data_IF_456623742902
#
_entry.id   IF_456623742902
#
_cell.length_a   1.000
_cell.length_b   1.000
_cell.length_c   1.000
_cell.angle_alpha   90.00
_cell.angle_beta   90.00
_cell.angle_gamma   90.00
#
_symmetry.space_group_name_H-M   'P 1'
#
loop_
_entity.id
_entity.type
_entity.pdbx_description
1 polymer ?
#
# COMPACT_ATOMS: atom_id res chain seq x y z
N UNK A 1 1.04 4.10 -18.69
CA UNK A 1 0.93 4.67 -17.31
C UNK A 1 2.26 3.33 -17.19
N UNK A 2 2.79 4.44 -16.38
CA UNK A 2 4.36 3.62 -15.94
C UNK A 2 3.91 3.01 -14.46
N UNK A 3 4.67 2.02 -14.11
CA UNK A 3 4.25 1.02 -13.33
C UNK A 3 5.51 -0.17 -12.65
N UNK A 4 6.02 -0.60 -11.85
CA UNK A 4 6.56 -1.81 -11.08
C UNK A 4 5.57 -2.81 -11.11
N UNK A 5 5.85 -3.77 -11.77
CA UNK A 5 5.40 -4.89 -11.81
C UNK A 5 5.66 -6.66 -11.01
N UNK A 6 5.65 -7.21 -10.74
CA UNK A 6 6.53 -8.56 -9.95
C UNK A 6 5.79 -9.94 -10.07
N UNK A 7 5.73 -11.09 -10.42
CA UNK A 7 5.29 -11.95 -10.74
C UNK A 7 5.44 -12.90 -8.83
N UNK A 8 4.79 -13.23 -8.14
CA UNK A 8 5.03 -13.67 -6.82
C UNK A 8 3.97 -14.66 -6.91
N UNK A 9 4.46 -16.41 -6.61
CA UNK A 9 3.56 -17.23 -6.63
C UNK A 9 2.38 -17.61 -7.13
N UNK A 10 2.53 -17.13 -8.88
CA UNK A 10 1.65 -17.18 -9.42
C UNK A 10 0.00 -15.53 -9.07
N UNK A 11 0.60 -15.12 -7.82
CA UNK A 11 -0.13 -14.09 -8.58
C UNK A 11 0.96 -12.38 -9.04
N UNK A 12 0.16 -11.22 -9.54
CA UNK A 12 0.85 -10.54 -10.19
C UNK A 12 0.41 -9.21 -9.08
N UNK A 13 1.71 -8.34 -8.68
CA UNK A 13 1.59 -7.48 -8.29
C UNK A 13 2.29 -6.32 -9.39
N UNK A 14 0.96 -4.89 -9.28
CA UNK A 14 1.77 -3.79 -9.83
C UNK A 14 1.70 -2.63 -8.63
N UNK A 15 2.33 -1.97 -9.09
CA UNK A 15 2.45 -0.49 -8.06
C UNK A 15 2.38 0.65 -9.40
N UNK A 16 1.52 1.34 -9.66
CA UNK A 16 1.71 2.37 -10.38
C UNK A 16 2.46 3.99 -10.24
N UNK A 17 2.42 4.70 -10.92
CA UNK A 17 3.25 5.84 -10.86
C UNK A 17 2.03 6.40 -11.13
N UNK A 18 2.42 8.21 -10.97
CA UNK A 18 1.46 9.46 -11.27
C UNK A 18 1.44 9.68 -12.42
N UNK A 19 2.35 9.09 -13.79
CA UNK A 19 1.89 9.39 -14.95
C UNK A 19 0.80 9.07 -16.00
N UNK A 20 0.42 9.66 -17.19
CA UNK A 20 -0.34 8.93 -18.35
C UNK A 20 -1.91 9.11 -17.70
N UNK A 21 -2.56 9.74 -17.12
CA UNK A 21 -3.94 10.27 -16.74
C UNK A 21 -3.88 11.28 -17.14
N UNK A 22 -5.28 11.85 -16.61
CA UNK A 22 -5.60 13.21 -17.49
C UNK A 22 -6.57 13.87 -16.55
N UNK A 23 -6.04 13.67 -15.05
CA UNK A 23 -6.29 14.18 -13.90
C UNK A 23 -4.99 15.92 -14.43
N UNK A 24 -6.05 16.88 -13.45
CA UNK A 24 -4.96 18.04 -13.74
C UNK A 24 -4.24 18.75 -12.47
N UNK A 25 -3.37 19.58 -12.45
CA UNK A 25 -2.92 19.77 -11.43
C UNK A 25 -3.95 20.32 -9.77
N UNK A 26 -3.58 19.85 -8.52
CA UNK A 26 -2.57 19.19 -8.19
C UNK A 26 -2.85 17.53 -8.19
N UNK A 27 -3.59 17.32 -8.97
CA UNK A 27 -3.53 15.69 -9.16
C UNK A 27 -3.42 14.91 -10.29
N UNK A 28 -1.78 15.72 -11.12
CA UNK A 28 -1.63 15.67 -12.38
C UNK A 28 -0.41 14.14 -11.96
N UNK A 29 -0.37 13.06 -12.83
CA UNK A 29 -2.02 13.16 -13.93
C UNK A 29 -2.62 11.88 -13.36
N UNK A 30 -1.91 10.83 -12.92
CA UNK A 30 -2.76 9.69 -13.20
C UNK A 30 -3.37 9.47 -11.43
N UNK A 31 -4.05 10.41 -11.11
CA UNK A 31 -5.01 9.99 -9.98
C UNK A 31 -6.19 8.93 -10.06
N UNK A 32 -6.25 8.57 -8.73
CA UNK A 32 -6.82 6.88 -8.48
C UNK A 32 -8.09 7.25 -7.77
N UNK A 33 -7.65 8.30 -6.34
CA UNK A 33 -8.48 8.67 -5.55
C UNK A 33 -9.47 9.51 -6.08
N UNK A 34 -10.72 9.16 -5.25
CA UNK A 34 -12.14 9.95 -5.23
C UNK A 34 -12.08 11.15 -4.24
N UNK A 35 -11.36 10.57 -2.83
CA UNK A 35 -11.87 11.83 -1.81
C UNK A 35 -10.34 12.69 -1.90
N UNK A 36 -10.12 12.94 -2.40
CA UNK A 36 -9.04 14.03 -2.32
C UNK A 36 -9.38 15.35 -3.37
N UNK A 37 -10.55 15.52 -3.78
CA UNK A 37 -11.45 16.58 -4.33
C UNK A 37 -10.95 16.80 -6.05
N UNK A 38 -10.25 15.81 -6.45
CA UNK A 38 -10.07 15.56 -8.08
C UNK A 38 -11.51 15.79 -9.12
N UNK A 39 -11.92 15.39 -10.11
CA UNK A 39 -12.79 15.67 -10.70
C UNK A 39 -12.91 13.85 -11.07
N UNK A 40 -14.02 13.82 -9.95
CA UNK A 40 -14.47 11.85 -10.67
C UNK A 40 -14.47 11.55 -12.00
N UNK A 41 -14.79 11.88 -13.11
CA UNK A 41 -14.74 11.68 -14.25
C UNK A 41 -12.58 11.11 -15.09
N UNK A 42 -12.48 12.58 -14.28
CA UNK A 42 -10.97 11.94 -14.56
C UNK A 42 -10.05 10.78 -13.83
N UNK A 43 -10.68 11.02 -12.43
CA UNK A 43 -10.15 9.54 -11.74
C UNK A 43 -11.00 8.70 -12.53
N UNK A 44 -11.98 8.40 -12.46
CA UNK A 44 -13.03 6.96 -13.69
C UNK A 44 -11.87 7.08 -15.09
N UNK A 45 -11.41 7.97 -15.72
CA UNK A 45 -10.70 7.53 -17.21
C UNK A 45 -9.08 7.24 -16.12
N UNK A 46 -8.84 7.84 -15.68
CA UNK A 46 -7.65 6.90 -14.84
C UNK A 46 -7.48 5.47 -14.42
N UNK A 47 -8.49 5.11 -13.55
CA UNK A 47 -8.87 3.85 -13.23
C UNK A 47 -9.02 3.00 -14.66
N UNK A 48 -9.64 3.45 -15.47
CA UNK A 48 -10.06 2.44 -16.59
C UNK A 48 -8.15 2.49 -17.49
N UNK A 49 -7.72 3.21 -17.76
CA UNK A 49 -6.54 3.58 -18.11
C UNK A 49 -5.58 2.49 -17.38
N UNK A 50 -5.30 2.77 -16.64
CA UNK A 50 -4.75 1.47 -15.39
C UNK A 50 -5.06 0.03 -15.63
N UNK A 51 -6.44 -0.23 -15.14
CA UNK A 51 -6.94 -1.53 -15.65
C UNK A 51 -6.66 -1.83 -17.13
N UNK A 52 -6.74 -1.32 -18.30
CA UNK A 52 -6.37 -1.30 -19.66
C UNK A 52 -4.68 -1.89 -19.44
N UNK A 53 -3.89 -0.73 -18.82
CA UNK A 53 -2.34 -1.91 -18.96
C UNK A 53 -1.83 -2.52 -18.36
N UNK A 54 -3.25 -2.75 -17.12
CA UNK A 54 -2.28 -4.04 -16.30
C UNK A 54 -3.26 -5.37 -16.81
N UNK A 55 -3.76 -5.10 -17.99
CA UNK A 55 -4.51 -6.12 -18.74
C UNK A 55 -5.58 -6.73 -17.75
N UNK A 56 -6.31 -5.76 -16.43
CA UNK A 56 -7.62 -6.20 -15.73
C UNK A 56 -8.41 -5.79 -16.76
N UNK A 57 -9.94 -6.23 -15.90
CA UNK A 57 -10.94 -6.43 -16.46
C UNK A 57 -11.26 -4.76 -17.42
N UNK A 58 -12.15 -4.65 -17.81
CA UNK A 58 -12.32 -3.03 -18.77
C UNK A 58 -13.04 -2.53 -17.45
N UNK A 59 -12.64 -1.05 -17.53
CA UNK A 59 -13.35 0.04 -16.42
C UNK A 59 -12.87 -0.60 -15.09
N UNK A 60 -11.94 -1.38 -14.77
CA UNK A 60 -11.41 -1.36 -13.53
C UNK A 60 -12.79 -2.06 -12.77
N UNK A 61 -13.66 -2.55 -13.38
CA UNK A 61 -14.74 -3.18 -12.69
C UNK A 61 -14.52 -4.98 -11.92
N UNK A 62 -13.04 -5.44 -11.97
CA UNK A 62 -12.98 -6.25 -11.27
C UNK A 62 -12.26 -5.52 -10.07
N UNK A 63 -11.67 -4.02 -9.94
CA UNK A 63 -11.33 -4.20 -8.38
C UNK A 63 -12.73 -3.92 -7.49
N UNK A 64 -11.33 -4.43 -6.36
CA UNK A 64 -12.56 -4.47 -4.93
C UNK A 64 -11.44 -3.40 -4.08
N UNK A 65 -12.00 -2.84 -3.73
CA UNK A 65 -11.19 -1.19 -2.18
C UNK A 65 -12.24 -1.24 -1.52
N UNK A 66 -11.04 -0.65 -0.13
CA UNK A 66 -12.35 -0.23 0.70
C UNK A 66 -12.00 1.38 1.16
N UNK A 67 -12.33 2.02 1.97
CA UNK A 67 -12.17 3.25 2.59
C UNK A 67 -11.33 2.98 3.57
N UNK A 68 -9.99 3.77 3.28
CA UNK A 68 -8.39 3.22 4.20
C UNK A 68 -8.67 4.60 5.26
N UNK A 69 -8.18 3.49 6.58
CA UNK A 69 -9.07 4.78 7.68
C UNK A 69 -8.29 4.33 8.88
N UNK A 70 -6.71 4.29 7.95
CA UNK A 70 -5.43 4.07 9.01
C UNK A 70 -5.04 2.89 9.97
N UNK A 71 -6.61 1.59 9.91
CA UNK A 71 -6.64 0.76 11.08
C UNK A 71 -5.73 -0.55 10.89
N UNK A 72 -6.47 -1.05 11.63
CA UNK A 72 -5.90 -2.97 11.04
C UNK A 72 -7.18 -3.53 10.65
N UNK A 73 -8.31 -3.16 10.24
CA UNK A 73 -9.40 -3.75 9.97
C UNK A 73 -8.90 -4.39 8.45
N UNK A 74 -9.83 -5.87 8.37
CA UNK A 74 -9.14 -6.55 7.47
C UNK A 74 -10.73 -7.13 6.42
N UNK A 75 -10.96 -7.00 5.46
CA UNK A 75 -11.93 -7.42 4.91
C UNK A 75 -11.79 -8.35 3.32
N UNK A 76 -12.54 -9.50 4.22
CA UNK A 76 -12.53 -10.78 2.66
C UNK A 76 -13.39 -10.62 1.72
N UNK A 77 -13.04 -10.55 0.20
CA UNK A 77 -13.74 -9.91 -0.78
C UNK A 77 -13.80 -11.33 -1.86
N UNK A 78 -14.98 -11.45 -2.52
CA UNK A 78 -14.82 -12.69 -3.38
C UNK A 78 -15.64 -11.99 -4.48
N UNK A 79 -15.97 -10.59 -4.47
CA UNK A 79 -15.99 -10.03 -5.89
C UNK A 79 -16.02 -8.21 -5.67
N UNK A 80 -15.38 -7.72 -6.81
CA UNK A 80 -15.15 -6.17 -6.80
C UNK A 80 -16.37 -5.43 -6.31
N UNK A 81 -15.54 -4.42 -6.05
CA UNK A 81 -16.72 -3.46 -5.15
C UNK A 81 -16.08 -2.35 -4.23
N UNK A 82 -17.19 -1.52 -3.80
CA UNK A 82 -16.61 -1.26 -2.03
C UNK A 82 -16.81 -1.80 -1.25
N UNK A 83 -15.90 -2.31 -0.34
CA UNK A 83 -15.87 -2.93 0.79
C UNK A 83 -16.26 -2.53 1.91
N UNK A 84 -16.46 -1.53 2.18
CA UNK A 84 -16.77 -1.14 3.25
C UNK A 84 -15.24 -0.12 3.86
N UNK A 85 -14.89 -0.09 5.77
CA UNK A 85 -13.84 0.28 6.06
C UNK A 85 -12.90 -0.44 6.17
N UNK A 86 -11.84 -0.50 5.47
CA UNK A 86 -10.65 -1.31 5.69
C UNK A 86 -9.02 -0.85 5.47
N UNK A 87 -8.05 -1.44 5.69
CA UNK A 87 -6.83 -0.94 5.49
C UNK A 87 -6.31 -2.31 4.46
N UNK A 88 -6.92 -3.72 4.88
CA UNK A 88 -6.58 -4.33 4.08
C UNK A 88 -7.84 -5.11 3.49
N UNK A 89 -7.49 -5.79 1.84
CA UNK A 89 -8.06 -6.65 1.43
C UNK A 89 -7.99 -8.28 1.54
N UNK A 90 -8.24 -8.79 1.72
CA UNK A 90 -7.97 -10.56 0.87
C UNK A 90 -8.68 -11.13 0.50
N UNK A 91 -8.34 -12.04 -0.79
CA UNK A 91 -9.01 -12.63 -1.63
C UNK A 91 -8.25 -13.93 -2.06
N UNK A 92 -9.32 -15.19 -1.74
CA UNK A 92 -8.46 -16.44 -2.61
C UNK A 92 -9.56 -16.73 -4.08
N UNK A 93 -10.27 -15.47 -4.53
CA UNK A 93 -10.37 -16.16 -6.03
C UNK A 93 -9.42 -15.02 -6.94
N UNK A 94 -9.46 -15.52 -8.09
CA UNK A 94 -8.56 -15.07 -9.28
C UNK A 94 -9.41 -13.87 -10.46
N UNK A 95 -10.73 -13.30 -10.01
CA UNK A 95 -11.45 -13.12 -10.84
C UNK A 95 -11.38 -11.65 -10.32
N UNK A 96 -10.87 -10.90 -9.32
CA UNK A 96 -10.80 -10.10 -8.48
C UNK A 96 -9.56 -9.48 -8.18
N UNK A 97 -9.10 -7.94 -8.83
CA UNK A 97 -8.40 -6.95 -8.18
C UNK A 97 -7.97 -6.68 -7.02
N UNK A 98 -7.13 -6.58 -6.28
CA UNK A 98 -7.50 -6.10 -4.73
C UNK A 98 -6.46 -4.65 -5.11
N UNK A 99 -7.33 -3.27 -4.33
CA UNK A 99 -6.58 -1.88 -4.97
C UNK A 99 -6.54 -1.47 -3.93
N UNK A 100 -5.08 -0.79 -3.34
CA UNK A 100 -4.57 0.05 -1.69
C UNK A 100 -4.51 1.62 -3.03
N UNK A 101 -4.46 2.34 -2.38
CA UNK A 101 -4.30 3.73 -2.70
C UNK A 101 -2.63 4.21 -1.51
N UNK A 102 -2.08 4.49 -1.95
CA UNK A 102 -0.62 5.20 -1.23
C UNK A 102 -0.23 6.16 -1.85
N UNK A 103 0.13 7.03 -0.37
CA UNK A 103 0.84 8.71 -0.94
C UNK A 103 1.56 8.51 0.06
N UNK A 104 3.01 8.21 0.46
CA UNK A 104 3.84 7.98 1.34
C UNK A 104 3.85 6.96 2.43
N UNK A 105 2.54 6.28 2.76
CA UNK A 105 1.73 4.94 3.41
C UNK A 105 2.74 4.02 2.63
N UNK A 106 2.79 2.93 2.99
CA UNK A 106 3.45 1.74 2.30
C UNK A 106 2.36 0.66 1.75
N UNK A 107 2.12 0.94 0.66
CA UNK A 107 1.37 -0.38 -0.15
C UNK A 107 1.61 -1.41 -0.15
N UNK A 108 1.14 -2.59 0.55
CA UNK A 108 1.89 -4.49 0.37
C UNK A 108 1.10 -5.26 0.23
N UNK A 109 2.28 -5.99 -0.56
CA UNK A 109 1.04 -7.45 -1.19
C UNK A 109 1.41 -8.28 -0.19
N UNK A 110 0.74 -9.08 0.26
CA UNK A 110 0.97 -10.42 0.80
C UNK A 110 0.54 -11.97 0.09
N UNK A 111 1.38 -12.25 -0.08
CA UNK A 111 0.89 -14.00 -0.45
C UNK A 111 1.24 -14.56 -0.78
N UNK A 112 -0.03 -16.12 -0.51
CA UNK A 112 0.02 -17.11 -0.38
C UNK A 112 -0.35 -18.01 -1.49
N UNK A 113 -0.13 -19.24 -1.08
CA UNK A 113 -0.79 -20.16 -1.91
C UNK A 113 -2.36 -20.89 -2.51
N UNK A 114 -2.98 -19.94 -3.52
CA UNK A 114 -4.05 -19.60 -3.39
C UNK A 114 -5.16 -18.67 -2.67
N UNK A 115 -4.28 -17.56 -1.90
CA UNK A 115 -4.71 -16.41 -1.18
C UNK A 115 -3.63 -15.23 -1.19
N UNK A 116 -4.23 -14.12 -1.49
CA UNK A 116 -3.32 -12.27 -2.02
C UNK A 116 -4.26 -11.46 -0.95
N UNK A 117 -3.25 -10.58 -0.33
CA UNK A 117 -3.97 -9.51 0.56
C UNK A 117 -3.50 -8.54 -0.38
N UNK A 118 -3.98 -7.00 -0.38
CA UNK A 118 -3.77 -6.06 -0.40
C UNK A 118 -3.72 -4.97 0.54
N UNK A 119 -2.75 -4.72 1.12
CA UNK A 119 -3.05 -3.57 2.53
C UNK A 119 -2.08 -2.22 2.30
N UNK A 120 -2.55 -1.58 3.08
CA UNK A 120 -2.59 0.33 3.06
C UNK A 120 -2.11 -0.10 3.91
N UNK A 121 -0.57 0.64 4.74
CA UNK A 121 0.30 0.50 5.80
C UNK A 121 0.63 2.24 5.83
N UNK A 122 0.15 2.45 7.28
CA UNK A 122 0.32 3.60 8.00
C UNK A 122 1.38 3.65 8.96
N UNK A 123 2.01 4.34 9.49
CA UNK A 123 2.68 4.27 11.11
C UNK A 123 1.15 3.99 11.74
N UNK A 124 0.24 4.46 11.80
CA UNK A 124 -1.11 4.01 12.58
C UNK A 124 -1.88 2.47 12.55
N UNK A 125 -1.66 2.19 11.13
CA UNK A 125 -1.80 0.66 10.77
C UNK A 125 -0.75 -0.13 11.28
N UNK A 126 0.45 0.60 11.60
CA UNK A 126 1.59 -0.16 11.84
C UNK A 126 1.00 -0.42 13.80
N UNK A 127 0.94 0.23 14.43
CA UNK A 127 0.19 0.31 15.64
C UNK A 127 -0.57 -1.03 15.86
N UNK A 128 -1.35 -0.67 15.38
CA UNK A 128 -2.89 -1.24 14.94
C UNK A 128 -2.64 -2.69 14.61
N UNK A 129 -1.61 -2.88 13.94
CA UNK A 129 -1.29 -4.15 13.30
C UNK A 129 -1.91 -4.73 12.89
N UNK A 130 -2.24 -3.93 11.46
CA UNK A 130 -2.55 -4.28 10.17
C UNK A 130 -1.79 -5.53 9.48
N UNK A 131 -0.56 -5.03 9.68
CA UNK A 131 0.21 -6.68 9.16
C UNK A 131 -0.14 -7.63 9.86
N UNK A 132 -0.21 -7.94 10.83
CA UNK A 132 -0.59 -8.94 11.35
C UNK A 132 -1.93 -9.61 11.36
N UNK A 133 -3.02 -8.89 11.61
CA UNK A 133 -4.12 -9.39 10.89
C UNK A 133 -4.21 -10.08 9.57
N UNK A 134 -3.69 -9.09 9.05
CA UNK A 134 -3.83 -9.32 7.31
C UNK A 134 -2.82 -11.07 7.22
N UNK A 135 -1.76 -11.09 7.51
CA UNK A 135 -0.95 -11.99 7.26
C UNK A 135 -1.61 -13.15 8.32
N UNK A 136 -2.38 -13.22 9.10
CA UNK A 136 -3.53 -14.28 9.85
C UNK A 136 -4.38 -14.68 8.56
N UNK A 137 -5.24 -13.53 8.22
CA UNK A 137 -6.30 -14.23 7.35
C UNK A 137 -5.60 -14.77 6.25
N UNK A 138 -4.35 -14.44 5.51
CA UNK A 138 -4.16 -15.24 4.17
C UNK A 138 -3.70 -16.38 4.32
N UNK A 139 -3.04 -16.40 5.60
CA UNK A 139 -2.72 -17.73 5.94
C UNK A 139 -3.96 -18.54 6.28
N UNK A 140 -4.85 -18.14 6.47
CA UNK A 140 -6.19 -18.67 6.88
C UNK A 140 -6.26 -19.35 5.09
N UNK A 141 -6.68 -18.79 4.93
CA UNK A 141 -7.67 -18.63 3.30
C UNK A 141 -6.65 -19.54 2.35
N UNK A 142 -5.05 -19.16 1.87
CA UNK A 142 -3.94 -20.07 1.19
C UNK A 142 -3.17 -20.87 2.17
N UNK A 143 -2.19 -21.77 1.44
CA UNK A 143 -1.31 -22.47 1.73
C UNK A 143 0.04 -22.12 1.81
N UNK A 144 0.40 -23.14 2.88
CA UNK A 144 2.33 -22.34 1.97
C UNK A 144 2.74 -21.77 2.97
N UNK A 145 4.05 -20.93 2.65
CA UNK A 145 4.37 -19.56 3.57
C UNK A 145 3.92 -18.18 2.66
N UNK A 146 3.81 -17.56 3.52
CA UNK A 146 3.25 -15.90 3.56
C UNK A 146 4.97 -15.00 2.51
N UNK A 147 4.43 -14.09 1.98
CA UNK A 147 5.54 -13.53 1.35
C UNK A 147 4.98 -11.93 1.15
N UNK A 148 5.78 -11.26 0.98
CA UNK A 148 5.67 -10.01 0.79
C UNK A 148 6.09 -9.32 0.54
N UNK A 149 5.54 -8.28 -0.24
CA UNK A 149 6.25 -7.38 -1.58
C UNK A 149 6.08 -5.91 -0.95
N UNK A 150 6.88 -5.18 -0.60
CA UNK A 150 6.64 -3.78 -0.33
C UNK A 150 6.86 -2.48 -1.13
N UNK A 151 5.90 -2.16 -1.25
CA UNK A 151 6.00 -0.96 -3.01
C UNK A 151 6.59 0.66 -2.58
N UNK A 152 6.14 1.36 -3.07
CA UNK A 152 6.74 3.10 -3.17
C UNK A 152 6.38 3.71 -1.73
N UNK A 153 6.88 4.46 -0.89
CA UNK A 153 6.46 4.73 0.18
C UNK A 153 7.51 5.25 0.66
N UNK A 154 7.39 6.54 1.72
CA UNK A 154 7.88 7.59 2.07
C UNK A 154 9.83 7.23 3.09
N UNK A 155 10.51 7.55 2.57
CA UNK A 155 11.89 7.08 3.47
C UNK A 155 11.94 8.08 4.61
N UNK A 156 12.85 7.66 5.69
CA UNK A 156 13.02 8.59 6.54
C UNK A 156 13.78 9.36 6.75
N UNK A 157 14.69 10.16 5.26
CA UNK A 157 15.31 11.15 4.99
C UNK A 157 14.16 12.09 4.67
N UNK A 158 12.86 12.34 4.64
CA UNK A 158 11.65 12.62 4.47
C UNK A 158 10.51 12.82 5.19
N UNK A 159 10.55 12.16 5.89
CA UNK A 159 9.34 11.42 7.06
C UNK A 159 9.86 12.33 8.45
N UNK A 160 10.02 13.66 8.61
CA UNK A 160 9.62 14.13 10.09
C UNK A 160 8.88 13.70 10.82
N UNK A 161 9.02 13.28 11.98
CA UNK A 161 8.07 12.47 12.74
C UNK A 161 8.53 12.98 14.56
N UNK A 162 6.86 12.92 15.49
CA UNK A 162 7.03 13.53 16.32
C UNK A 162 7.45 12.78 17.17
N UNK A 163 8.38 13.25 18.56
CA UNK A 163 9.03 12.82 19.37
C UNK A 163 8.12 11.68 20.18
N UNK A 164 6.80 11.87 20.60
CA UNK A 164 6.14 11.09 21.38
C UNK A 164 5.05 10.15 20.83
N UNK A 165 5.07 10.07 19.49
CA UNK A 165 4.12 9.26 18.42
C UNK A 165 5.74 8.46 18.21
N UNK A 166 6.82 8.48 17.69
CA UNK A 166 8.23 7.85 17.67
C UNK A 166 8.07 6.69 18.66
N UNK A 167 7.94 7.52 19.52
CA UNK A 167 8.16 6.88 21.20
C UNK A 167 6.80 5.46 21.02
N UNK A 168 5.98 5.73 20.41
CA UNK A 168 4.92 5.08 20.53
C UNK A 168 5.18 3.64 19.33
N UNK A 169 5.64 4.43 18.19
CA UNK A 169 6.07 3.00 17.30
C UNK A 169 6.93 2.33 17.82
N UNK A 170 8.25 2.96 18.46
CA UNK A 170 9.00 2.39 19.17
C UNK A 170 9.56 1.26 20.31
N UNK A 171 8.44 1.38 21.16
CA UNK A 171 7.96 0.57 21.85
C UNK A 171 7.02 -0.40 21.30
N UNK A 172 6.53 -0.64 20.01
CA UNK A 172 5.66 -1.21 20.00
C UNK A 172 6.72 -2.64 18.88
N UNK A 173 7.65 -1.58 17.92
CA UNK A 173 8.48 -1.98 17.15
C UNK A 173 9.67 -2.68 17.24
N UNK A 174 10.34 -2.05 18.20
CA UNK A 174 12.04 -1.68 18.63
C UNK A 174 12.57 -0.20 17.76
N UNK A 175 13.92 -0.57 18.51
CA UNK A 175 14.66 0.66 17.92
C UNK A 175 14.85 1.36 16.17
N UNK A 176 14.89 0.08 15.76
CA UNK A 176 15.05 0.14 14.17
C UNK A 176 14.17 1.11 13.53
N UNK A 177 13.00 1.56 14.12
CA UNK A 177 11.96 2.67 13.35
C UNK A 177 12.59 3.72 13.59
N UNK A 178 13.75 4.15 14.44
CA UNK A 178 14.01 5.82 14.18
C UNK A 178 14.80 5.51 13.54
N UNK A 179 14.81 7.15 12.98
CA UNK A 179 15.24 7.41 11.70
C UNK A 179 15.69 8.96 11.97
N UNK A 180 16.43 8.96 11.09
CA UNK A 180 16.63 10.85 10.52
C UNK A 180 16.34 11.23 9.44
N UNK A 181 15.87 12.86 9.51
CA UNK A 181 15.93 13.60 8.45
C UNK A 181 16.85 13.77 7.62
N UNK A 182 16.93 13.93 6.12
CA UNK A 182 17.98 14.67 5.89
C UNK A 182 18.64 16.10 6.51
N UNK A 183 18.18 17.07 7.46
CA UNK A 183 18.14 17.83 8.25
C UNK A 183 18.82 17.44 9.41
N UNK A 184 19.06 15.85 9.56
CA UNK A 184 19.03 15.86 11.53
C UNK A 184 18.07 15.96 12.40
N UNK A 185 16.70 15.97 12.00
CA UNK A 185 16.07 15.64 12.89
C UNK A 185 15.16 14.32 13.13
N UNK A 186 14.18 14.31 14.27
CA UNK A 186 13.64 12.86 14.18
C UNK A 186 12.76 12.54 12.99
N UNK A 187 13.24 11.12 13.15
CA UNK A 187 11.79 10.62 11.56
C UNK A 187 11.75 8.97 11.93
N UNK A 188 10.60 8.97 11.58
CA UNK A 188 10.12 7.63 11.47
C UNK A 188 10.61 6.42 10.30
N UNK A 189 11.12 5.58 10.38
CA UNK A 189 11.88 4.55 9.07
C UNK A 189 10.02 3.68 9.67
N UNK A 190 9.55 4.34 8.18
CA UNK A 190 8.15 3.33 8.10
C UNK A 190 8.98 1.97 7.35
N UNK A 191 9.71 1.75 6.62
CA UNK A 191 10.30 0.81 5.66
C UNK A 191 10.54 -0.32 6.77
N UNK A 192 11.92 -0.35 8.06
CA UNK A 192 12.18 -0.57 9.02
C UNK A 192 11.04 -1.34 9.78
N UNK A 193 10.08 -0.61 10.65
CA UNK A 193 8.38 -0.89 10.96
C UNK A 193 7.92 -2.08 10.29
N UNK A 194 7.57 -1.86 8.96
CA UNK A 194 6.70 -2.71 8.00
C UNK A 194 7.82 -3.81 8.00
N UNK A 195 9.10 -3.98 8.04
CA UNK A 195 10.20 -5.32 8.13
C UNK A 195 9.72 -5.56 9.52
N UNK A 196 9.76 -5.13 10.33
CA UNK A 196 9.71 -5.81 11.85
C UNK A 196 7.85 -6.26 12.25
N UNK A 197 7.11 -5.42 11.79
CA UNK A 197 5.69 -6.48 11.64
C UNK A 197 5.59 -7.72 11.24
N UNK A 198 6.18 -7.45 9.32
CA UNK A 198 6.09 -8.85 9.04
C UNK A 198 7.07 -9.90 9.49
N UNK A 199 8.04 -9.36 10.24
CA UNK A 199 8.73 -10.65 10.94
C UNK A 199 8.06 -11.22 12.02
N UNK A 200 7.04 -10.25 13.13
CA UNK A 200 6.57 -10.36 14.14
C UNK A 200 5.39 -11.49 13.59
N UNK A 201 4.83 -11.41 12.78
CA UNK A 201 3.75 -11.86 11.86
C UNK A 201 4.38 -13.18 10.97
N UNK A 202 5.69 -13.48 11.08
CA UNK A 202 5.90 -14.81 10.45
C UNK A 202 6.50 -14.62 8.87
N UNK A 203 6.50 -13.61 8.75
CA UNK A 203 6.81 -13.24 7.06
C UNK A 203 8.06 -12.66 7.02
N UNK A 204 9.18 -13.93 6.60
CA UNK A 204 10.50 -13.40 6.61
C UNK A 204 10.71 -13.63 5.00
N UNK A 205 9.78 -13.46 4.27
CA UNK A 205 10.25 -13.62 2.63
C UNK A 205 10.00 -12.46 2.16
N UNK A 206 10.30 -11.39 2.00
CA UNK A 206 10.04 -10.02 1.38
C UNK A 206 10.75 -9.76 0.32
N UNK A 207 10.36 -8.82 -0.57
CA UNK A 207 10.52 -7.35 -1.55
C UNK A 207 10.80 -6.36 -1.27
N UNK A 208 11.72 -5.69 -1.22
CA UNK A 208 11.18 -4.14 -1.83
C UNK A 208 11.58 -3.54 -2.71
N UNK A 209 11.09 -2.92 -3.22
CA UNK A 209 10.72 -1.87 -4.36
C UNK A 209 11.79 -0.79 -3.82
N UNK A 210 12.34 -0.34 -2.95
CA UNK A 210 13.39 0.48 -2.49
C UNK A 210 13.01 2.01 -3.04
N UNK A 211 11.79 2.24 -3.08
CA UNK A 211 11.45 3.83 -3.71
C UNK A 211 11.07 4.59 -2.65
N UNK A 212 11.40 6.20 -2.93
CA UNK A 212 10.67 7.04 -2.09
C UNK A 212 10.17 7.81 -2.46
N UNK A 213 8.64 8.20 -2.39
CA UNK A 213 7.66 8.63 -2.80
C UNK A 213 7.96 10.13 -2.80
N UNK A 214 8.13 10.54 -1.67
CA UNK A 214 9.08 12.00 -1.68
C UNK A 214 9.97 12.63 -2.40
N UNK A 215 11.19 11.64 -3.10
CA UNK A 215 12.25 11.79 -3.43
C UNK A 215 11.88 11.80 -4.91
N UNK A 216 10.76 10.44 -5.26
CA UNK A 216 10.70 10.60 -7.29
C UNK A 216 10.07 11.52 -7.24
N UNK A 217 9.79 11.88 -7.85
CA UNK A 217 8.82 12.88 -8.96
C UNK A 217 7.89 12.35 -9.90
N UNK A 218 8.07 10.16 -10.02
CA UNK A 218 6.98 9.62 -10.33
C UNK A 218 5.91 9.25 -9.09
N UNK A 219 6.09 9.65 -8.47
CA UNK A 219 4.90 9.02 -7.05
C UNK A 219 3.93 10.16 -6.73
N UNK A 220 3.01 10.38 -5.98
CA UNK A 220 2.08 11.02 -5.32
C UNK A 220 2.80 11.35 -4.11
N UNK A 221 3.36 12.21 -3.09
CA UNK A 221 3.47 11.83 -1.77
C UNK A 221 3.17 13.04 -0.91
N UNK A 222 1.56 13.02 -0.33
CA UNK A 222 0.99 13.50 1.19
C UNK A 222 2.11 14.88 1.00
N UNK A 223 3.31 14.36 1.88
CA UNK A 223 4.17 15.12 2.51
C UNK A 223 5.16 16.15 2.08
N UNK A 224 4.69 15.67 0.05
CA UNK A 224 5.87 16.56 -0.61
C UNK A 224 4.90 17.56 -1.66
N UNK A 225 3.11 17.54 -1.60
CA UNK A 225 2.43 17.81 -2.48
C UNK A 225 0.84 17.88 -1.51
N UNK A 226 0.94 17.89 -0.41
CA UNK A 226 -0.03 18.06 0.37
C UNK A 226 -1.53 17.31 0.00
#
# INVERSE_FOLDING_TARGET
MGHIALEVHGARVAFTDRHGGVSVPPYDTANLGFAGGDDPDAVTENRRRVARELGDAPDARGWAWARQVHGAGVVEVDAPGGAGDADALVTAGTDVSLVVLAADCAPIALVADGAVAAVHCGWRGLLAGVLEAAARVVRGRGGGPVRAVIGPCISPAHYEFGADELRLVTRRLGSAVEGRTASGGLALDLRAGVGAALASAGVDDRTDVDVCTFASSDYFSHRRDG
#
